data_IF_090741511429
#
_entry.id   IF_090741511429
#
_cell.length_a   1.000
_cell.length_b   1.000
_cell.length_c   1.000
_cell.angle_alpha   90.00
_cell.angle_beta   90.00
_cell.angle_gamma   90.00
#
_symmetry.space_group_name_H-M   'P 1'
#
loop_
_entity.id
_entity.type
_entity.pdbx_description
1 polymer ?
#
# COMPACT_ATOMS: atom_id res chain seq x y z
N UNK A 1 20.98 -12.19 -16.58
CA UNK A 1 20.31 -13.37 -17.93
C UNK A 1 21.28 -14.95 -17.44
N UNK A 2 20.12 -16.09 -17.07
CA UNK A 2 20.68 -17.69 -17.00
C UNK A 2 21.03 -18.26 -18.26
N UNK A 3 21.71 -19.52 -18.11
CA UNK A 3 22.38 -19.97 -19.44
C UNK A 3 21.53 -21.46 -19.17
N UNK A 4 20.69 -21.42 -20.49
CA UNK A 4 20.12 -22.56 -20.47
C UNK A 4 20.83 -24.24 -20.78
N UNK A 5 21.94 -23.78 -21.14
CA UNK A 5 22.57 -24.38 -22.04
C UNK A 5 23.19 -26.12 -21.16
N UNK A 6 22.90 -25.88 -19.81
CA UNK A 6 23.29 -26.81 -18.92
C UNK A 6 22.56 -28.02 -18.39
N UNK A 7 21.22 -27.90 -19.21
CA UNK A 7 19.75 -28.76 -19.44
C UNK A 7 19.86 -29.24 -20.58
N UNK A 8 19.82 -30.64 -20.58
CA UNK A 8 20.20 -31.13 -22.17
C UNK A 8 19.13 -32.15 -21.85
N UNK A 9 18.92 -32.30 -20.84
CA UNK A 9 16.95 -33.65 -21.15
C UNK A 9 15.75 -32.41 -20.90
N UNK A 10 15.01 -33.20 -21.67
CA UNK A 10 13.39 -32.88 -21.22
C UNK A 10 12.97 -32.90 -19.65
N UNK A 11 12.91 -34.33 -18.97
CA UNK A 11 13.22 -34.18 -17.61
C UNK A 11 12.93 -33.19 -16.76
N UNK A 12 14.58 -32.45 -17.00
CA UNK A 12 15.24 -31.69 -16.40
C UNK A 12 14.21 -30.35 -16.39
N UNK A 13 13.79 -30.13 -17.70
CA UNK A 13 12.87 -28.86 -18.04
C UNK A 13 11.72 -29.39 -17.79
N UNK A 14 11.50 -30.19 -17.50
CA UNK A 14 10.05 -30.55 -17.23
C UNK A 14 9.66 -30.21 -15.82
N UNK A 15 11.06 -30.32 -14.97
CA UNK A 15 11.29 -30.32 -13.62
C UNK A 15 11.35 -28.72 -13.33
N UNK A 16 11.57 -27.77 -13.66
CA UNK A 16 12.43 -26.54 -13.51
C UNK A 16 10.89 -25.92 -13.96
N UNK A 17 10.41 -26.14 -14.92
CA UNK A 17 8.65 -25.64 -15.10
C UNK A 17 7.92 -26.44 -14.39
N UNK A 18 8.21 -27.27 -13.56
CA UNK A 18 6.93 -27.14 -12.71
C UNK A 18 7.23 -26.77 -11.67
N UNK A 19 8.40 -26.45 -10.97
CA UNK A 19 9.16 -25.40 -10.11
C UNK A 19 8.62 -24.64 -10.89
N UNK A 20 8.99 -23.56 -11.58
CA UNK A 20 8.27 -22.20 -11.80
C UNK A 20 7.32 -22.24 -12.13
N UNK A 21 6.20 -22.45 -12.15
CA UNK A 21 4.83 -22.83 -12.60
C UNK A 21 4.17 -22.48 -10.92
N UNK A 22 4.82 -23.46 -9.74
CA UNK A 22 4.60 -23.20 -8.57
C UNK A 22 5.03 -22.22 -7.86
N UNK A 23 6.36 -21.67 -8.65
CA UNK A 23 6.60 -20.32 -7.73
C UNK A 23 5.64 -19.27 -8.46
N UNK A 24 5.16 -18.98 -9.50
CA UNK A 24 4.29 -18.42 -10.42
C UNK A 24 2.86 -18.14 -9.60
N UNK A 25 2.15 -19.39 -9.18
CA UNK A 25 0.81 -19.53 -8.43
C UNK A 25 1.18 -18.75 -7.07
N UNK A 26 2.13 -19.13 -6.47
CA UNK A 26 2.65 -18.18 -4.99
C UNK A 26 2.55 -16.94 -4.94
N UNK A 27 3.27 -16.41 -5.83
CA UNK A 27 3.59 -14.81 -6.12
C UNK A 27 2.24 -14.32 -6.79
N UNK A 28 1.38 -14.90 -7.63
CA UNK A 28 0.14 -14.64 -7.81
C UNK A 28 -1.03 -14.42 -6.72
N UNK A 29 -0.77 -15.55 -6.05
CA UNK A 29 -1.54 -15.42 -4.62
C UNK A 29 -1.01 -13.92 -3.54
N UNK A 30 0.33 -13.94 -3.43
CA UNK A 30 1.06 -12.72 -3.04
C UNK A 30 0.38 -11.35 -3.72
N UNK A 31 0.46 -11.10 -4.76
CA UNK A 31 0.01 -10.09 -5.74
C UNK A 31 -1.13 -9.64 -5.19
N UNK A 32 -2.39 -10.77 -5.07
CA UNK A 32 -4.09 -10.49 -5.17
C UNK A 32 -3.55 -10.14 -3.49
N UNK A 33 -3.35 -10.40 -2.37
CA UNK A 33 -3.14 -9.66 -1.07
C UNK A 33 -2.59 -8.01 -1.27
N UNK A 34 -1.82 -8.18 -1.80
CA UNK A 34 -0.99 -6.68 -1.66
C UNK A 34 -1.41 -5.76 -2.95
N UNK A 35 -2.54 -5.98 -3.77
CA UNK A 35 -3.74 -5.39 -3.82
C UNK A 35 -4.77 -5.25 -3.13
N UNK A 36 -5.28 -6.17 -2.85
CA UNK A 36 -6.17 -5.73 -1.33
C UNK A 36 -5.83 -4.56 -0.32
N UNK A 37 -4.25 -4.91 -0.17
CA UNK A 37 -3.83 -3.79 1.01
C UNK A 37 -3.56 -2.76 0.01
N UNK A 38 -3.27 -2.05 -1.11
CA UNK A 38 -2.99 -0.90 -1.81
C UNK A 38 -4.43 -0.22 -1.64
N UNK A 39 -5.77 -1.31 -1.99
CA UNK A 39 -6.99 -0.55 -2.34
C UNK A 39 -7.24 -0.28 -0.98
N UNK A 40 -6.97 -0.93 0.56
CA UNK A 40 -7.60 -0.46 1.29
C UNK A 40 -6.60 0.35 1.93
N UNK A 41 -5.35 0.79 1.67
CA UNK A 41 -4.89 1.85 2.37
C UNK A 41 -5.17 3.49 1.28
N UNK A 42 -5.63 2.73 0.52
CA UNK A 42 -5.82 4.42 -0.92
C UNK A 42 -7.35 4.61 -0.43
N UNK A 43 -8.38 4.09 0.60
CA UNK A 43 -9.35 4.80 0.16
C UNK A 43 -9.50 5.14 2.06
N UNK A 44 -8.20 4.21 2.86
CA UNK A 44 -8.55 4.87 4.32
C UNK A 44 -7.26 6.17 4.10
N UNK A 45 -6.41 6.48 3.48
CA UNK A 45 -5.48 7.54 3.19
C UNK A 45 -6.53 9.04 2.91
N UNK A 46 -7.31 8.59 1.92
CA UNK A 46 -8.59 9.32 1.44
C UNK A 46 -9.21 9.93 2.59
N UNK A 47 -9.79 9.07 3.52
CA UNK A 47 -10.83 9.30 4.68
C UNK A 47 -9.78 9.96 5.64
N UNK A 48 -8.62 9.85 6.02
CA UNK A 48 -7.87 10.33 6.81
C UNK A 48 -7.51 11.80 6.66
N UNK A 49 -6.90 12.04 5.12
CA UNK A 49 -6.87 13.16 4.51
C UNK A 49 -8.19 14.73 4.82
N UNK A 50 -9.12 13.88 4.01
CA UNK A 50 -10.44 14.68 4.27
C UNK A 50 -11.03 14.92 5.84
N UNK A 51 -11.24 13.83 6.75
CA UNK A 51 -11.46 14.15 8.40
C UNK A 51 -10.44 15.26 8.79
N UNK A 52 -8.89 15.10 8.73
CA UNK A 52 -8.21 16.30 9.32
C UNK A 52 -8.31 17.29 8.39
N UNK A 53 -8.75 17.72 7.10
CA UNK A 53 -8.50 18.67 6.66
C UNK A 53 -10.39 19.30 7.38
N UNK A 54 -11.02 18.59 7.51
CA UNK A 54 -12.25 19.13 8.61
C UNK A 54 -12.13 19.71 9.59
N UNK A 55 -11.15 18.89 10.22
CA UNK A 55 -11.31 18.96 11.86
C UNK A 55 -10.20 20.43 11.85
N UNK A 56 -9.02 21.00 11.47
CA UNK A 56 -8.00 21.56 11.09
C UNK A 56 -9.18 23.78 10.93
N UNK A 57 -10.19 23.19 10.10
CA UNK A 57 -10.98 23.64 9.66
C UNK A 57 -11.85 24.46 10.78
N UNK A 58 -12.95 23.18 11.13
CA UNK A 58 -13.35 23.53 12.66
C UNK A 58 -12.72 24.59 13.94
N UNK A 59 -11.12 23.85 13.87
CA UNK A 59 -9.89 24.61 14.71
C UNK A 59 -9.88 26.12 14.70
N UNK A 60 -9.82 26.33 13.00
CA UNK A 60 -9.79 27.26 13.03
C UNK A 60 -10.98 28.77 12.73
N UNK A 61 -11.80 28.16 12.63
CA UNK A 61 -13.24 28.64 13.62
C UNK A 61 -13.87 28.76 14.73
N UNK A 62 -13.00 27.59 15.28
CA UNK A 62 -13.05 28.25 16.85
C UNK A 62 -12.57 28.96 17.70
N UNK A 63 -11.15 29.04 16.97
CA UNK A 63 -10.26 30.47 17.46
C UNK A 63 -10.87 31.44 17.22
N UNK A 64 -11.61 31.82 15.91
CA UNK A 64 -11.91 33.18 15.59
C UNK A 64 -12.95 33.18 16.20
N UNK A 65 -13.75 32.54 17.00
CA UNK A 65 -15.16 32.77 18.09
C UNK A 65 -14.58 32.63 19.42
N UNK A 66 -13.84 32.39 19.89
CA UNK A 66 -12.78 32.58 21.06
C UNK A 66 -11.93 33.65 20.94
N UNK A 67 -12.02 34.43 19.60
CA UNK A 67 -10.98 35.74 19.72
C UNK A 67 -12.02 36.59 20.26
N UNK A 68 -12.96 36.51 19.69
CA UNK A 68 -14.06 37.86 19.71
C UNK A 68 -15.11 37.69 20.89
N UNK A 69 -15.04 36.40 21.45
CA UNK A 69 -15.43 36.07 23.25
C UNK A 69 -14.76 37.24 24.08
N UNK A 70 -16.22 37.40 25.17
CA UNK A 70 -15.35 37.92 26.20
C UNK A 70 -15.56 36.99 27.00
N UNK A 71 -14.22 37.05 28.36
CA UNK A 71 -14.39 36.48 29.13
C UNK A 71 -15.36 36.13 30.10
N UNK A 72 -16.04 34.86 30.02
CA UNK A 72 -16.63 34.03 30.74
C UNK A 72 -17.05 32.48 30.56
N UNK A 73 -18.44 31.87 31.12
CA UNK A 73 -18.47 30.24 30.69
C UNK A 73 -18.58 30.28 28.95
N UNK A 74 -19.07 31.13 28.26
CA UNK A 74 -19.58 30.70 26.82
C UNK A 74 -18.18 30.49 26.41
N UNK A 75 -17.11 31.64 26.68
CA UNK A 75 -15.71 31.28 26.01
C UNK A 75 -14.55 30.44 27.05
N UNK A 76 -14.77 29.77 27.78
CA UNK A 76 -14.44 28.55 28.17
C UNK A 76 -15.02 27.50 27.89
N UNK A 77 -16.31 27.34 27.27
CA UNK A 77 -17.04 26.33 26.58
C UNK A 77 -16.43 25.80 25.35
N UNK A 78 -15.58 27.26 24.61
CA UNK A 78 -15.92 27.26 23.22
C UNK A 78 -14.16 26.96 23.34
N UNK A 79 -12.93 27.00 24.59
CA UNK A 79 -12.13 26.75 24.48
C UNK A 79 -11.96 25.03 25.18
N UNK A 80 -12.68 24.56 25.46
CA UNK A 80 -12.76 23.03 25.91
C UNK A 80 -12.92 22.77 24.54
N UNK A 81 -13.82 23.08 23.80
CA UNK A 81 -14.41 22.52 22.19
C UNK A 81 -12.90 22.60 21.42
N UNK A 82 -12.34 23.67 21.77
CA UNK A 82 -11.22 23.62 20.51
C UNK A 82 -10.38 22.57 21.57
N UNK A 83 -9.96 22.31 22.63
CA UNK A 83 -8.88 21.42 22.92
C UNK A 83 -9.28 20.33 22.77
N UNK A 84 -11.35 19.29 22.62
CA UNK A 84 -11.32 18.25 21.91
C UNK A 84 -10.76 18.44 20.82
N UNK A 85 -11.30 19.31 20.04
CA UNK A 85 -10.68 19.40 18.42
C UNK A 85 -9.29 18.99 18.30
N UNK A 86 -8.17 19.65 18.88
CA UNK A 86 -6.66 19.73 18.36
C UNK A 86 -6.12 18.39 19.58
N UNK A 87 -7.11 17.45 20.47
CA UNK A 87 -6.88 16.32 20.62
C UNK A 87 -7.01 15.14 19.67
N UNK A 88 -8.29 15.39 18.58
CA UNK A 88 -8.57 14.50 17.53
C UNK A 88 -7.96 14.74 16.16
N UNK A 89 -7.28 16.27 16.21
CA UNK A 89 -6.62 16.58 15.31
C UNK A 89 -4.81 15.51 15.46
N UNK A 90 -4.45 15.55 16.75
CA UNK A 90 -3.75 14.07 16.59
C UNK A 90 -3.58 13.31 16.43
N UNK A 91 -4.82 12.87 16.63
CA UNK A 91 -4.74 11.20 16.59
C UNK A 91 -4.85 10.97 15.31
N UNK A 92 -5.70 11.55 14.25
CA UNK A 92 -5.70 11.59 13.29
C UNK A 92 -4.39 12.11 12.11
N UNK A 93 -3.53 12.67 12.77
CA UNK A 93 -1.75 12.95 12.45
C UNK A 93 -1.46 11.35 12.76
N UNK A 94 -1.57 11.39 13.71
CA UNK A 94 -1.22 9.85 14.22
C UNK A 94 -1.63 8.49 13.62
N UNK A 95 -2.74 8.48 13.09
CA UNK A 95 -3.04 7.66 12.06
C UNK A 95 -2.78 7.93 10.81
N UNK A 96 -2.19 9.26 10.11
CA UNK A 96 -1.85 9.29 8.87
C UNK A 96 -0.32 8.83 8.36
N UNK A 97 0.29 8.89 9.50
CA UNK A 97 1.82 8.29 9.69
C UNK A 97 1.76 6.56 8.91
N UNK A 98 0.54 6.01 9.88
CA UNK A 98 0.67 4.81 9.39
C UNK A 98 -0.42 4.18 8.54
N UNK A 99 -0.90 4.88 7.90
CA UNK A 99 -1.88 4.62 7.26
C UNK A 99 -2.55 5.72 6.06
N UNK A 100 -1.51 7.08 5.63
CA UNK A 100 -1.20 7.84 4.79
C UNK A 100 -1.06 7.69 3.75
N UNK A 101 -0.52 8.83 2.92
CA UNK A 101 -0.30 8.79 1.64
C UNK A 101 1.22 7.97 1.59
N UNK A 102 2.12 7.88 2.47
CA UNK A 102 2.83 7.58 3.15
C UNK A 102 3.19 5.85 2.86
N UNK A 103 2.14 5.18 3.55
CA UNK A 103 1.99 4.05 3.83
C UNK A 103 1.87 3.46 2.66
N UNK A 104 0.66 4.36 2.01
CA UNK A 104 0.05 3.63 0.64
C UNK A 104 0.91 3.56 -0.33
N UNK A 105 2.15 4.65 -0.37
CA UNK A 105 3.07 4.27 -1.19
C UNK A 105 4.00 2.98 -1.13
N UNK A 106 4.70 3.05 0.02
CA UNK A 106 5.32 1.67 0.88
C UNK A 106 4.54 0.68 0.27
N UNK A 107 3.14 0.26 0.09
CA UNK A 107 2.63 -0.83 -0.46
C UNK A 107 2.15 -0.55 -2.02
N UNK A 108 2.35 -0.02 -2.58
CA UNK A 108 2.71 0.30 -4.14
C UNK A 108 3.45 -0.33 -4.75
N UNK A 109 4.91 -0.03 -3.61
CA UNK A 109 6.34 -0.46 -4.11
C UNK A 109 5.86 -1.80 -3.98
N UNK A 110 5.78 -2.47 -3.08
CA UNK A 110 5.87 -3.85 -3.08
C UNK A 110 4.99 -4.23 -4.14
N UNK A 111 4.09 -4.01 -4.08
CA UNK A 111 3.04 -4.82 -5.19
C UNK A 111 3.87 -4.72 -6.53
N UNK A 112 4.73 -3.56 -6.61
CA UNK A 112 5.30 -3.24 -8.20
C UNK A 112 6.44 -4.67 -8.33
N UNK A 113 6.96 -4.28 -6.88
CA UNK A 113 7.93 -5.62 -6.86
C UNK A 113 7.40 -7.04 -7.54
N UNK A 114 6.09 -7.43 -6.84
CA UNK A 114 5.62 -8.70 -6.73
C UNK A 114 5.32 -8.74 -8.43
N UNK A 115 5.00 -7.58 -9.17
CA UNK A 115 4.60 -7.90 -10.62
C UNK A 115 5.72 -8.10 -11.47
N UNK A 116 7.13 -7.42 -10.92
CA UNK A 116 8.25 -7.21 -11.69
C UNK A 116 9.04 -8.58 -11.37
N UNK A 117 8.65 -9.32 -10.37
CA UNK A 117 9.01 -11.24 -9.56
C UNK A 117 8.14 -11.81 -10.99
N UNK A 118 7.03 -11.48 -10.80
CA UNK A 118 5.82 -12.62 -11.73
C UNK A 118 6.75 -12.47 -13.42
N UNK A 119 6.84 -10.91 -13.55
CA UNK A 119 7.10 -10.52 -15.00
C UNK A 119 8.82 -11.73 -15.28
N UNK A 120 9.53 -11.79 -14.34
CA UNK A 120 10.46 -12.49 -14.47
C UNK A 120 10.47 -14.07 -14.46
N UNK A 121 9.74 -14.54 -13.78
CA UNK A 121 9.26 -15.55 -13.71
C UNK A 121 8.29 -16.12 -14.93
N UNK A 122 7.74 -15.80 -15.28
CA UNK A 122 7.17 -16.12 -17.02
C UNK A 122 8.14 -15.69 -17.97
N UNK A 123 9.32 -15.07 -18.14
CA UNK A 123 10.28 -14.57 -18.62
C UNK A 123 10.81 -16.65 -18.68
N UNK A 124 10.75 -16.47 -17.47
CA UNK A 124 11.85 -17.66 -17.49
C UNK A 124 11.07 -18.94 -17.73
N UNK A 125 10.02 -19.25 -17.52
CA UNK A 125 8.90 -20.08 -18.30
C UNK A 125 8.71 -20.06 -19.89
N UNK A 126 8.70 -19.02 -20.45
CA UNK A 126 8.51 -18.84 -21.71
C UNK A 126 10.13 -18.84 -22.35
N UNK A 127 11.15 -18.89 -21.89
CA UNK A 127 12.47 -19.27 -22.75
C UNK A 127 12.51 -21.09 -22.10
N UNK A 128 12.59 -21.15 -20.93
CA UNK A 128 12.78 -22.73 -20.79
C UNK A 128 11.64 -23.84 -21.59
N UNK A 129 10.51 -23.17 -21.91
CA UNK A 129 9.70 -23.63 -22.53
C UNK A 129 10.31 -23.77 -23.95
N UNK A 130 10.83 -23.28 -24.17
CA UNK A 130 11.34 -22.66 -25.77
C UNK A 130 12.70 -24.06 -25.92
N UNK A 131 13.57 -23.15 -24.96
CA UNK A 131 14.65 -24.61 -25.07
C UNK A 131 14.26 -26.27 -24.81
N UNK A 132 13.59 -26.34 -23.87
CA UNK A 132 12.56 -27.95 -24.01
C UNK A 132 12.43 -28.23 -25.31
N UNK A 133 11.91 -27.45 -26.42
CA UNK A 133 11.25 -27.95 -27.90
C UNK A 133 12.34 -28.17 -28.48
N UNK A 134 13.36 -27.86 -28.04
CA UNK A 134 14.96 -27.68 -28.92
C UNK A 134 15.56 -29.03 -28.65
N UNK A 135 15.31 -30.36 -27.15
CA UNK A 135 15.49 -31.17 -27.06
C UNK A 135 14.71 -32.48 -27.48
N UNK A 136 15.38 -33.28 -27.91
CA UNK A 136 15.02 -34.25 -28.81
C UNK A 136 14.48 -35.85 -27.81
#
# INVERSE_FOLDING_TARGET
>A
MYSLNRITTITDCDTLLAWANKEKSELTLKKINDEYSVQNYGSTSIEIEAILQGVIAEIAAQESVIAILQEGPSKEEAIRKKTRLEYKRFVLTTRKENYGSVALLEKELDLDRINKELTSVETFITDLTAHRGTLQ
#
